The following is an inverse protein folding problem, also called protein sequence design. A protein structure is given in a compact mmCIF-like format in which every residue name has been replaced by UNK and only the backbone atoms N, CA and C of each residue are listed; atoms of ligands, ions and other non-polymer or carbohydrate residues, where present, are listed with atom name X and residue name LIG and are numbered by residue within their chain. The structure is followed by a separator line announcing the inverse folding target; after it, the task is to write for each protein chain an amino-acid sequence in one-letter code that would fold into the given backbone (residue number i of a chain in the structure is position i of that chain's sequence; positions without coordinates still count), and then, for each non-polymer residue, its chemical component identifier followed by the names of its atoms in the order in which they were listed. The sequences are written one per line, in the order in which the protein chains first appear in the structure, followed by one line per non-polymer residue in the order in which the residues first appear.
data_IF_627016466836
#
_entry.id   IF_627016466836
#
_cell.length_a   1.000
_cell.length_b   1.000
_cell.length_c   1.000
_cell.angle_alpha   90.00
_cell.angle_beta   90.00
_cell.angle_gamma   90.00
#
_symmetry.space_group_name_H-M   'P 1'
#
loop_
_entity.id
_entity.type
_entity.pdbx_description
1 polymer ?
#
# COMPACT_ATOMS: atom_id res chain seq x y z
N UNK A 1 -25.20 -2.05 -16.55
CA UNK A 1 -24.30 -1.16 -17.37
C UNK A 1 -24.27 0.25 -16.27
N UNK A 2 -23.05 1.01 -16.42
CA UNK A 2 -22.52 2.00 -15.59
C UNK A 2 -23.74 2.87 -15.46
N UNK A 3 -24.19 3.88 -14.58
CA UNK A 3 -25.03 4.72 -14.48
C UNK A 3 -24.35 6.14 -14.27
N UNK A 4 -24.41 6.94 -15.84
CA UNK A 4 -23.68 8.19 -15.16
C UNK A 4 -24.17 9.24 -13.85
N UNK A 5 -22.99 9.47 -13.04
CA UNK A 5 -23.38 10.29 -11.43
C UNK A 5 -22.93 11.24 -12.07
N UNK A 6 -22.88 12.50 -10.92
CA UNK A 6 -22.92 14.05 -11.16
C UNK A 6 -21.30 14.19 -11.03
N UNK A 7 -20.56 12.88 -10.28
CA UNK A 7 -19.27 13.15 -10.34
C UNK A 7 -18.45 11.50 -11.00
N UNK A 8 -17.47 12.05 -11.53
CA UNK A 8 -17.25 10.22 -12.46
C UNK A 8 -16.46 9.52 -11.98
N UNK A 9 -16.00 9.88 -10.65
CA UNK A 9 -15.34 8.97 -10.08
C UNK A 9 -16.18 7.82 -9.13
N UNK A 10 -17.57 8.76 -8.79
CA UNK A 10 -18.64 7.73 -8.36
C UNK A 10 -18.84 6.61 -9.34
N UNK A 11 -18.74 6.72 -10.51
CA UNK A 11 -18.96 5.64 -11.48
C UNK A 11 -18.29 4.36 -11.64
N UNK A 12 -18.77 3.09 -10.29
CA UNK A 12 -18.41 2.22 -10.22
C UNK A 12 -18.87 1.18 -10.99
N UNK A 13 -18.01 0.32 -11.51
CA UNK A 13 -18.56 -0.69 -12.84
C UNK A 13 -17.70 -2.25 -11.88
N UNK A 14 -18.79 -2.90 -11.69
CA UNK A 14 -18.10 -4.11 -10.95
C UNK A 14 -18.01 -4.93 -11.89
N UNK A 15 -18.06 -4.65 -13.23
CA UNK A 15 -17.48 -5.82 -14.37
C UNK A 15 -16.29 -6.34 -14.43
N UNK A 16 -16.06 -7.57 -14.70
CA UNK A 16 -14.53 -8.07 -14.93
C UNK A 16 -15.11 -9.31 -15.94
N UNK A 17 -14.33 -9.18 -16.70
CA UNK A 17 -13.12 -8.60 -17.28
C UNK A 17 -12.67 -7.00 -17.40
N UNK A 18 -12.19 -5.90 -17.32
CA UNK A 18 -11.55 -5.35 -18.05
C UNK A 18 -11.27 -5.13 -19.37
N UNK A 19 -11.48 -4.31 -20.37
CA UNK A 19 -10.91 -4.25 -21.86
C UNK A 19 -9.19 -4.56 -21.86
N UNK A 20 -8.72 -4.42 -21.14
CA UNK A 20 -7.47 -4.49 -20.54
C UNK A 20 -7.09 -4.70 -19.44
N UNK A 21 -6.73 -6.52 -19.60
CA UNK A 21 -6.40 -7.48 -17.74
C UNK A 21 -4.84 -7.32 -17.92
N UNK A 22 -4.56 -7.33 -17.07
CA UNK A 22 -2.97 -7.34 -16.39
C UNK A 22 -2.60 -8.67 -16.95
N UNK A 23 -3.00 -9.77 -17.00
CA UNK A 23 -2.87 -11.05 -17.25
C UNK A 23 -2.48 -11.26 -19.22
N UNK A 24 -3.09 -10.52 -19.70
CA UNK A 24 -2.98 -10.32 -21.31
C UNK A 24 -1.55 -9.76 -21.66
N UNK A 25 -1.07 -9.07 -20.62
CA UNK A 25 -0.06 -8.01 -20.75
C UNK A 25 1.41 -8.91 -19.97
N UNK A 26 1.05 -9.15 -18.73
CA UNK A 26 1.97 -9.50 -18.17
C UNK A 26 2.05 -11.24 -17.75
N UNK A 27 3.16 -11.99 -18.53
CA UNK A 27 3.32 -13.12 -18.34
C UNK A 27 3.36 -13.75 -16.50
N UNK A 28 2.76 -14.60 -16.49
CA UNK A 28 3.09 -15.74 -15.51
C UNK A 28 4.32 -16.06 -15.29
N UNK A 29 5.05 -15.89 -14.05
CA UNK A 29 6.52 -16.29 -14.19
C UNK A 29 6.43 -17.34 -12.82
N UNK A 30 7.27 -17.80 -12.38
CA UNK A 30 8.17 -18.66 -11.56
C UNK A 30 8.60 -17.65 -10.13
N UNK A 31 7.50 -17.33 -9.72
CA UNK A 31 7.90 -16.26 -8.89
C UNK A 31 7.48 -16.73 -6.83
N UNK A 32 8.19 -16.26 -5.74
CA UNK A 32 7.41 -16.74 -4.43
C UNK A 32 6.14 -15.94 -4.32
N UNK A 33 4.96 -16.85 -3.56
CA UNK A 33 4.05 -16.82 -3.24
C UNK A 33 3.92 -15.25 -3.01
N UNK A 34 5.03 -14.51 -1.79
CA UNK A 34 4.98 -13.90 -1.04
C UNK A 34 5.92 -12.40 -1.41
N UNK A 35 5.51 -11.35 -1.45
CA UNK A 35 6.11 -10.29 -2.09
C UNK A 35 6.18 -9.45 -0.61
N UNK A 36 6.79 -8.21 -0.55
CA UNK A 36 7.48 -6.93 -0.06
C UNK A 36 7.73 -5.91 -0.85
N UNK A 37 6.65 -4.87 -0.67
CA UNK A 37 6.59 -3.99 -1.40
C UNK A 37 6.64 -3.18 -0.82
N UNK A 38 8.26 -2.31 -1.09
CA UNK A 38 8.60 -1.22 0.43
C UNK A 38 9.43 0.10 -0.46
N UNK A 39 8.82 1.31 0.18
CA UNK A 39 9.04 2.13 0.10
C UNK A 39 10.62 2.71 0.28
N UNK A 40 11.34 1.86 1.12
CA UNK A 40 12.82 1.99 1.67
C UNK A 40 14.15 1.73 -0.06
N UNK A 41 14.28 2.84 -0.35
CA UNK A 41 15.55 2.15 -1.59
C UNK A 41 16.67 1.75 -0.90
N UNK A 42 17.10 2.46 -0.14
CA UNK A 42 18.33 2.58 0.60
C UNK A 42 18.23 1.40 1.12
N UNK A 43 17.27 0.46 1.43
CA UNK A 43 17.50 -0.40 2.31
C UNK A 43 17.28 -1.72 1.20
N UNK A 44 16.65 -1.59 -0.40
CA UNK A 44 17.06 -2.60 -1.45
C UNK A 44 18.58 -2.02 -1.45
N UNK A 45 19.08 -1.27 -1.82
CA UNK A 45 20.56 -1.11 -2.19
C UNK A 45 21.08 -1.51 -1.15
N UNK A 46 21.44 -1.57 0.23
CA UNK A 46 22.25 -1.68 1.12
C UNK A 46 22.13 -3.31 0.91
N UNK A 47 20.73 -4.11 0.76
CA UNK A 47 20.79 -5.89 0.98
C UNK A 47 21.52 -6.40 -0.60
N UNK A 48 21.35 -5.42 -1.97
CA UNK A 48 21.69 -5.30 -3.06
C UNK A 48 23.38 -5.55 -2.88
N UNK A 49 24.18 -4.48 -2.33
CA UNK A 49 25.69 -4.69 -1.71
C UNK A 49 25.79 -5.96 -0.43
N UNK A 50 24.92 -6.27 0.13
CA UNK A 50 25.47 -7.75 0.63
C UNK A 50 25.01 -8.97 -0.07
N UNK A 51 24.47 -9.03 -1.41
CA UNK A 51 24.53 -9.94 -2.41
C UNK A 51 23.39 -10.67 -1.50
N UNK A 52 22.38 -9.92 -1.17
CA UNK A 52 21.41 -11.07 -0.48
C UNK A 52 20.01 -10.77 -1.24
N UNK A 53 20.09 -10.08 -2.40
CA UNK A 53 19.23 -9.85 -3.53
C UNK A 53 19.66 -10.92 -5.06
N UNK A 54 18.81 -11.29 -5.49
CA UNK A 54 18.72 -11.88 -7.22
C UNK A 54 17.97 -11.28 -8.00
N UNK A 55 18.06 -10.85 -8.79
CA UNK A 55 17.10 -10.16 -9.81
C UNK A 55 16.36 -11.24 -10.54
N UNK A 56 14.85 -11.01 -11.01
CA UNK A 56 14.01 -11.92 -10.63
C UNK A 56 12.87 -11.43 -11.87
N UNK A 57 12.91 -10.46 -12.12
CA UNK A 57 11.87 -9.55 -13.01
C UNK A 57 12.18 -8.46 -13.07
N UNK A 58 11.39 -7.76 -13.85
CA UNK A 58 11.38 -6.17 -13.84
C UNK A 58 9.64 -5.18 -13.69
N UNK A 59 9.45 -4.69 -13.41
CA UNK A 59 8.33 -3.68 -13.38
C UNK A 59 8.60 -2.63 -14.38
N UNK A 60 7.90 -2.47 -14.97
CA UNK A 60 7.77 -1.51 -16.26
C UNK A 60 6.98 -0.29 -16.85
N UNK A 61 6.95 0.93 -15.86
CA UNK A 61 6.22 1.98 -16.67
C UNK A 61 7.05 2.63 -17.90
N UNK A 62 6.46 3.56 -18.38
CA UNK A 62 6.44 4.60 -19.51
C UNK A 62 7.68 5.33 -18.31
N UNK A 63 7.99 5.93 -17.33
CA UNK A 63 8.79 6.46 -16.76
C UNK A 63 9.87 6.16 -15.77
N UNK A 64 10.18 4.70 -15.36
CA UNK A 64 10.49 3.98 -14.91
C UNK A 64 10.44 2.51 -14.66
N UNK A 65 11.67 1.73 -14.76
CA UNK A 65 12.21 0.33 -14.46
C UNK A 65 12.29 -0.02 -13.15
N UNK A 66 11.72 -0.42 -12.77
CA UNK A 66 11.46 -1.04 -11.14
C UNK A 66 12.17 -2.93 -10.92
N UNK A 67 13.18 -3.13 -10.57
CA UNK A 67 13.54 -4.76 -10.43
C UNK A 67 12.96 -4.97 -9.63
N UNK A 68 12.61 -6.04 -9.62
CA UNK A 68 11.64 -7.24 -8.95
C UNK A 68 13.27 -8.33 -7.96
N UNK A 69 13.05 -8.36 -7.32
CA UNK A 69 14.13 -9.07 -6.38
C UNK A 69 13.68 -10.62 -6.00
N UNK A 70 14.53 -11.63 -5.51
CA UNK A 70 13.79 -12.59 -4.65
C UNK A 70 15.13 -12.61 -3.67
N UNK A 71 14.76 -12.85 -2.57
CA UNK A 71 15.80 -13.48 -1.31
C UNK A 71 14.97 -14.50 -0.39
N UNK A 72 15.56 -14.72 0.30
CA UNK A 72 15.42 -15.73 0.99
C UNK A 72 15.03 -15.48 2.60
N UNK A 73 13.86 -15.81 3.77
CA UNK A 73 13.87 -15.65 5.17
C UNK A 73 13.48 -16.79 5.53
N UNK A 74 14.32 -17.21 6.92
CA UNK A 74 14.24 -18.90 7.39
C UNK A 74 13.82 -19.81 6.18
N UNK A 75 14.75 -19.86 5.41
CA UNK A 75 14.62 -21.46 4.34
C UNK A 75 13.21 -20.67 3.29
N UNK A 76 12.66 -19.83 3.74
CA UNK A 76 11.24 -19.42 2.42
C UNK A 76 11.41 -18.22 1.44
N UNK A 77 11.68 -18.57 0.35
CA UNK A 77 11.41 -17.40 -0.70
C UNK A 77 10.59 -16.74 -0.54
N UNK A 78 11.32 -15.28 -1.20
CA UNK A 78 10.33 -14.00 -0.91
C UNK A 78 11.04 -13.15 -2.04
N UNK A 79 9.54 -12.52 -3.08
CA UNK A 79 9.67 -10.81 -3.14
C UNK A 79 9.72 -9.92 -2.86
N UNK A 80 10.71 -8.88 -3.52
CA UNK A 80 10.78 -7.90 -2.85
C UNK A 80 11.04 -6.82 -3.40
N UNK A 81 10.62 -5.63 -3.83
CA UNK A 81 10.34 -4.40 -5.19
C UNK A 81 10.46 -3.37 -4.30
N UNK A 82 10.62 -2.37 -5.23
CA UNK A 82 10.33 -0.88 -4.79
C UNK A 82 9.02 -0.69 -5.42
N UNK A 83 8.73 -0.22 -4.11
CA UNK A 83 6.87 0.82 -4.43
C UNK A 83 6.77 1.70 -5.23
N UNK A 84 5.94 1.80 -5.52
CA UNK A 84 5.92 2.79 -6.99
C UNK A 84 4.36 4.12 -6.08
N UNK A 85 4.80 5.00 -6.31
CA UNK A 85 4.53 6.71 -5.41
C UNK A 85 3.27 6.45 -5.89
N UNK A 86 2.39 6.86 -5.35
CA UNK A 86 1.17 7.43 -5.15
C UNK A 86 0.01 6.60 -5.80
N UNK A 87 -1.41 6.40 -5.13
CA UNK A 87 -2.24 5.28 -5.32
C UNK A 87 -2.26 4.62 -6.40
N UNK A 88 -2.44 5.69 -7.64
CA UNK A 88 -2.44 4.80 -9.30
C UNK A 88 -1.53 4.14 -9.72
N UNK A 89 -0.14 4.68 -9.23
CA UNK A 89 1.11 4.00 -9.91
C UNK A 89 1.12 2.79 -8.87
N UNK A 90 0.51 2.93 -7.80
CA UNK A 90 1.05 1.61 -6.68
C UNK A 90 0.10 0.64 -6.58
N UNK A 91 -1.30 0.88 -7.04
CA UNK A 91 -2.55 0.21 -7.65
C UNK A 91 -2.10 -0.82 -9.13
N UNK A 92 -1.52 -0.10 -9.95
CA UNK A 92 -0.76 -0.68 -11.52
C UNK A 92 0.00 -1.70 -11.04
N UNK A 93 0.97 -1.69 -10.41
CA UNK A 93 2.12 -2.46 -9.75
C UNK A 93 1.55 -3.49 -9.29
N UNK A 94 0.58 -3.61 -8.19
CA UNK A 94 0.04 -4.08 -7.92
C UNK A 94 0.07 -5.29 -8.75
N UNK A 95 -1.39 -5.21 -9.24
CA UNK A 95 -2.01 -5.70 -10.87
C UNK A 95 -0.92 -6.44 -11.63
N UNK A 96 0.09 -5.92 -12.01
CA UNK A 96 0.81 -6.43 -12.47
C UNK A 96 1.55 -7.48 -11.33
N UNK A 97 2.15 -7.35 -10.48
CA UNK A 97 2.64 -8.25 -9.40
C UNK A 97 1.76 -9.70 -8.98
N UNK A 98 0.24 -9.46 -8.99
CA UNK A 98 -0.87 -10.14 -8.95
C UNK A 98 -0.72 -10.98 -10.23
N UNK A 99 -0.58 -10.18 -11.38
CA UNK A 99 -0.33 -11.05 -12.60
C UNK A 99 0.93 -12.33 -13.05
N UNK A 100 2.23 -11.58 -12.15
CA UNK A 100 3.09 -12.16 -12.85
C UNK A 100 2.74 -13.56 -11.77
N UNK A 101 2.31 -13.84 -10.75
CA UNK A 101 2.37 -15.04 -9.61
C UNK A 101 2.33 -14.40 -7.60
N UNK A 102 2.31 -13.51 -7.84
CA UNK A 102 2.27 -13.26 -6.35
C UNK A 102 1.18 -13.20 -5.74
N UNK A 103 0.96 -13.60 -4.59
CA UNK A 103 -0.39 -13.70 -3.77
C UNK A 103 -0.08 -13.28 -2.51
N UNK A 104 0.45 -12.81 -2.14
CA UNK A 104 0.35 -12.56 -0.52
C UNK A 104 1.71 -10.85 -0.34
N UNK A 105 1.19 -10.00 0.14
CA UNK A 105 1.96 -8.85 0.46
C UNK A 105 2.07 -8.29 1.17
N UNK A 106 2.98 -7.86 1.81
CA UNK A 106 3.21 -6.65 2.86
C UNK A 106 3.91 -5.54 2.34
N UNK A 107 3.31 -4.34 2.10
CA UNK A 107 3.85 -2.98 2.24
C UNK A 107 4.21 -2.25 3.52
N UNK A 108 5.41 -1.58 3.43
CA UNK A 108 6.26 -1.05 4.12
C UNK A 108 6.99 -0.07 3.90
N UNK A 109 6.33 1.10 4.23
CA UNK A 109 6.37 2.53 4.25
C UNK A 109 6.79 3.77 5.48
N UNK A 110 6.73 5.01 5.07
CA UNK A 110 6.36 5.64 5.67
C UNK A 110 5.28 6.78 5.52
N UNK A 111 4.70 7.19 6.59
CA UNK A 111 3.24 7.89 7.04
C UNK A 111 3.39 9.38 7.48
N UNK A 112 2.91 10.41 7.27
CA UNK A 112 3.00 11.47 7.89
C UNK A 112 2.22 11.10 9.10
N UNK A 113 2.43 11.67 10.19
CA UNK A 113 1.66 11.87 12.01
C UNK A 113 0.96 12.92 12.11
N UNK A 114 -0.40 12.51 12.21
CA UNK A 114 -1.29 13.22 12.58
C UNK A 114 -1.84 13.47 13.80
N UNK A 115 -0.94 12.92 14.99
CA UNK A 115 -2.05 13.15 16.16
C UNK A 115 -0.56 12.85 17.07
N UNK A 116 -0.61 14.13 18.27
CA UNK A 116 0.34 14.39 19.29
C UNK A 116 0.44 12.42 19.65
N UNK A 117 1.51 12.43 19.92
CA UNK A 117 1.58 11.21 21.21
C UNK A 117 2.16 9.77 20.05
N UNK A 118 2.02 10.13 18.95
CA UNK A 118 2.17 9.26 18.03
C UNK A 118 4.29 9.87 17.46
N UNK A 119 5.04 9.19 17.70
CA UNK A 119 6.73 10.19 16.81
C UNK A 119 6.92 9.63 15.85
N UNK A 120 8.22 10.12 15.50
CA UNK A 120 8.34 9.37 14.60
C UNK A 120 9.62 8.41 14.72
N UNK A 121 8.92 7.57 13.95
CA UNK A 121 9.72 6.01 14.11
C UNK A 121 8.57 4.90 14.66
N UNK A 122 7.68 5.83 15.32
CA UNK A 122 6.54 4.50 16.04
C UNK A 122 5.86 3.68 14.73
N UNK A 123 6.00 3.13 14.54
CA UNK A 123 5.11 2.05 13.89
C UNK A 123 3.52 1.86 14.12
N UNK A 124 2.95 2.04 12.69
CA UNK A 124 1.38 2.03 12.59
C UNK A 124 1.32 0.90 11.89
N UNK A 125 -0.23 0.08 12.16
CA UNK A 125 -0.81 -1.03 11.20
C UNK A 125 -1.95 -0.70 11.24
N UNK A 126 -2.06 -0.12 9.83
CA UNK A 126 -3.35 0.78 9.70
C UNK A 126 -4.63 -0.69 9.53
N UNK A 127 -5.37 -0.82 9.72
CA UNK A 127 -6.64 -1.62 9.77
C UNK A 127 -7.88 -1.17 8.77
N UNK A 128 -7.64 -0.14 8.44
CA UNK A 128 -8.82 0.98 7.44
C UNK A 128 -8.06 1.96 6.84
N UNK A 129 -7.94 2.28 5.62
CA UNK A 129 -8.02 3.85 5.28
C UNK A 129 -8.78 4.29 4.51
N UNK A 130 -8.59 6.00 4.73
CA UNK A 130 -9.51 6.93 4.08
C UNK A 130 -9.25 6.93 2.63
N UNK A 131 -10.60 6.84 2.29
CA UNK A 131 -10.32 7.25 0.06
C UNK A 131 -10.30 8.36 0.00
N UNK A 132 -9.27 9.47 -0.18
CA UNK A 132 -9.46 10.41 -0.35
C UNK A 132 -8.55 10.39 -2.02
N UNK A 133 -8.51 9.23 -2.42
CA UNK A 133 -7.40 9.21 -3.96
C UNK A 133 -8.46 8.62 -4.81
N UNK A 134 -7.98 8.40 -6.05
CA UNK A 134 -8.48 8.53 -7.25
C UNK A 134 -8.85 6.61 -7.48
N UNK A 135 -7.74 5.99 -7.14
CA UNK A 135 -7.83 4.73 -7.52
C UNK A 135 -8.74 3.90 -7.11
N UNK A 136 -9.11 3.65 -6.20
CA UNK A 136 -9.91 2.82 -5.27
C UNK A 136 -11.25 2.61 -5.75
N UNK A 137 -11.77 3.78 -6.01
CA UNK A 137 -13.23 4.01 -6.19
C UNK A 137 -13.34 2.95 -7.83
N UNK A 138 -12.60 2.78 -8.47
CA UNK A 138 -12.37 1.81 -9.76
C UNK A 138 -12.70 0.58 -9.59
N UNK A 139 -12.56 0.08 -8.15
CA UNK A 139 -12.16 -1.04 -8.00
C UNK A 139 -13.47 -1.36 -7.45
N UNK A 140 -13.69 -0.50 -5.92
CA UNK A 140 -15.07 -0.96 -4.84
C UNK A 140 -15.81 0.44 -4.82
N UNK A 141 -17.08 -0.50 -4.94
CA UNK A 141 -18.39 0.92 -4.64
C UNK A 141 -17.64 1.61 -3.35
N UNK A 142 -18.37 3.24 -4.05
CA UNK A 142 -18.16 3.94 -3.24
C UNK A 142 -18.44 4.27 -1.60
N UNK A 143 -17.23 4.64 -1.14
CA UNK A 143 -17.06 4.21 0.59
C UNK A 143 -16.28 5.11 0.94
N UNK A 144 -16.48 6.12 2.31
CA UNK A 144 -15.64 6.47 3.39
C UNK A 144 -14.24 5.61 3.36
N UNK A 145 -14.26 4.49 3.48
CA UNK A 145 -13.12 4.06 3.94
C UNK A 145 -13.15 2.42 3.32
N UNK A 146 -11.90 1.93 3.51
CA UNK A 146 -11.53 0.67 2.95
C UNK A 146 -10.95 -0.02 3.72
N UNK A 147 -10.46 -1.44 4.35
CA UNK A 147 -10.74 -2.34 5.39
C UNK A 147 -9.48 -2.80 4.54
N UNK A 148 -8.22 -3.21 5.32
CA UNK A 148 -7.01 -4.11 5.04
C UNK A 148 -7.75 -5.76 5.15
N UNK A 149 -7.13 -6.16 4.58
CA UNK A 149 -7.22 -8.11 4.43
C UNK A 149 -6.97 -8.46 6.20
N UNK A 150 -7.87 -8.78 6.52
CA UNK A 150 -8.38 -9.79 8.36
C UNK A 150 -6.96 -10.46 8.29
N UNK A 151 -7.06 -11.51 7.58
CA UNK A 151 -5.96 -12.36 7.17
C UNK A 151 -4.63 -11.48 7.49
N UNK A 152 -3.99 -10.51 6.40
CA UNK A 152 -2.94 -9.74 6.76
C UNK A 152 -2.57 -9.47 7.98
N UNK A 153 -3.55 -8.31 8.74
CA UNK A 153 -3.94 -7.38 9.50
C UNK A 153 -3.42 -8.60 10.96
N UNK A 154 -4.09 -9.82 11.01
CA UNK A 154 -4.04 -10.45 12.35
C UNK A 154 -2.29 -10.93 11.99
N UNK A 155 -1.77 -11.52 10.98
CA UNK A 155 -0.80 -12.07 11.15
C UNK A 155 0.39 -10.81 11.04
N UNK A 156 0.19 -9.40 10.97
CA UNK A 156 1.35 -8.55 11.48
C UNK A 156 1.02 -8.36 12.83
N UNK A 157 -0.21 -8.22 13.45
CA UNK A 157 -0.43 -7.75 14.54
C UNK A 157 0.25 -8.83 15.61
N UNK A 158 0.17 -10.24 15.35
CA UNK A 158 0.20 -11.43 15.93
C UNK A 158 1.85 -11.25 16.03
N UNK A 159 2.91 -11.12 14.97
CA UNK A 159 4.31 -10.81 14.70
C UNK A 159 4.66 -10.00 15.82
N UNK A 160 4.12 -8.93 15.65
CA UNK A 160 4.62 -7.92 16.23
C UNK A 160 4.01 -8.03 18.00
N UNK A 161 2.87 -8.61 18.27
CA UNK A 161 3.10 -8.63 20.08
C UNK A 161 3.88 -9.93 20.33
N UNK A 162 4.11 -10.93 19.33
CA UNK A 162 4.86 -12.05 19.42
C UNK A 162 6.32 -11.83 20.46
N UNK A 163 6.47 -10.78 19.25
CA UNK A 163 8.17 -10.34 19.41
C UNK A 163 8.55 -9.14 20.22
N UNK A 164 7.53 -8.81 20.90
CA UNK A 164 7.58 -7.57 21.76
C UNK A 164 7.80 -6.17 21.41
N UNK A 165 7.25 -6.17 19.91
CA UNK A 165 7.36 -5.00 19.25
C UNK A 165 6.40 -4.04 19.14
N UNK A 166 6.53 -2.75 19.34
CA UNK A 166 4.84 -1.42 19.62
C UNK A 166 5.02 -1.03 18.71
N UNK A 167 3.80 -1.18 18.44
CA UNK A 167 3.10 -0.57 17.24
C UNK A 167 1.69 -0.04 17.67
N UNK A 168 1.32 0.74 16.95
CA UNK A 168 -0.40 1.30 16.98
C UNK A 168 -1.10 0.67 16.00
N UNK A 169 -2.25 0.18 16.09
CA UNK A 169 -3.46 0.23 15.21
C UNK A 169 -4.49 1.07 15.03
N UNK A 170 -4.46 1.37 13.73
CA UNK A 170 -5.26 2.72 13.79
C UNK A 170 -5.64 2.71 12.54
N UNK A 171 -6.09 3.91 11.89
CA UNK A 171 -6.76 4.21 10.56
C UNK A 171 -5.60 5.11 9.91
N UNK A 172 -5.45 5.31 8.27
CA UNK A 172 -4.59 5.97 8.21
C UNK A 172 -5.78 7.08 6.78
N UNK A 173 -5.12 7.84 6.64
CA UNK A 173 -5.52 8.75 5.63
C UNK A 173 -4.95 8.38 4.14
N UNK A 174 -5.52 7.89 3.13
CA UNK A 174 -4.74 8.08 1.82
C UNK A 174 -5.36 9.51 0.89
N UNK A 175 -4.47 9.76 0.09
CA UNK A 175 -4.34 11.24 -0.22
C UNK A 175 -3.33 11.35 -1.49
N UNK A 176 -4.20 11.58 -2.67
CA UNK A 176 -3.28 12.09 -3.78
C UNK A 176 -2.82 13.49 -4.15
N UNK A 177 -2.96 14.22 -2.77
CA UNK A 177 -2.63 15.53 -2.92
C UNK A 177 -1.87 15.89 -1.29
N UNK A 178 -0.65 15.73 -1.43
CA UNK A 178 0.28 16.00 -0.37
C UNK A 178 0.32 17.39 0.14
N UNK A 179 0.60 18.15 -1.09
CA UNK A 179 0.57 19.64 -0.86
C UNK A 179 -0.65 20.26 -0.42
N UNK A 180 -1.87 19.53 -0.20
CA UNK A 180 -3.27 19.80 -0.36
C UNK A 180 -3.79 19.21 1.30
N UNK A 181 -3.06 19.03 2.43
CA UNK A 181 -2.91 18.28 3.48
C UNK A 181 -3.61 19.71 4.54
N UNK A 182 -4.27 20.51 3.71
CA UNK A 182 -4.72 21.62 5.12
C UNK A 182 -5.49 21.14 6.38
N UNK A 183 -4.93 22.34 7.30
CA UNK A 183 -5.75 22.44 8.78
C UNK A 183 -6.89 21.23 9.24
N UNK A 184 -7.75 22.14 7.94
CA UNK A 184 -9.57 21.86 8.32
C UNK A 184 -9.24 20.22 8.01
N UNK A 185 -8.80 19.66 6.95
CA UNK A 185 -8.77 18.55 6.64
C UNK A 185 -8.12 17.59 7.39
N UNK A 186 -6.95 17.58 8.25
CA UNK A 186 -6.45 17.07 8.97
C UNK A 186 -7.18 16.86 10.16
N UNK A 187 -7.66 18.12 10.71
CA UNK A 187 -8.70 18.11 11.98
C UNK A 187 -9.62 17.05 11.59
N UNK A 188 -10.34 17.16 10.52
CA UNK A 188 -11.46 16.12 9.95
C UNK A 188 -10.52 14.70 9.87
N UNK A 189 -9.56 14.88 9.30
CA UNK A 189 -9.39 12.86 9.40
C UNK A 189 -8.92 12.67 10.69
N UNK A 190 -7.98 12.93 11.66
CA UNK A 190 -8.05 12.85 13.48
C UNK A 190 -9.90 12.81 13.75
N UNK A 191 -10.33 13.55 13.50
CA UNK A 191 -11.77 12.87 13.92
C UNK A 191 -12.89 11.81 13.19
N UNK A 192 -11.65 11.45 12.50
CA UNK A 192 -12.42 9.71 11.70
C UNK A 192 -11.51 8.77 12.29
N UNK A 193 -10.32 9.39 13.40
CA UNK A 193 -9.68 8.38 14.02
C UNK A 193 -8.54 7.95 13.27
N UNK A 194 -7.99 8.92 12.23
CA UNK A 194 -6.46 8.44 11.45
C UNK A 194 -5.51 8.89 12.30
N UNK A 195 -4.57 8.25 12.30
CA UNK A 195 -3.39 8.71 13.28
C UNK A 195 -2.01 8.80 12.10
N UNK A 196 -2.33 8.77 10.71
CA UNK A 196 -0.97 9.02 10.00
C UNK A 196 -1.66 9.29 8.56
N UNK A 197 -1.18 9.95 7.45
CA UNK A 197 -1.57 10.38 6.61
C UNK A 197 -0.96 9.46 5.05
N UNK A 198 -0.86 8.89 4.31
CA UNK A 198 0.03 8.81 3.18
C UNK A 198 -0.39 8.61 1.88
N UNK A 199 -0.23 8.13 1.13
CA UNK A 199 -0.63 8.35 -0.73
C UNK A 199 -1.14 6.90 -1.01
N UNK A 200 -1.39 5.78 -0.63
CA UNK A 200 -1.32 4.35 -1.38
C UNK A 200 -1.88 3.39 -0.79
N UNK A 201 -2.59 3.10 0.95
CA UNK A 201 -3.38 2.35 1.22
C UNK A 201 -4.69 1.81 0.71
N UNK A 202 -5.67 2.91 0.60
CA UNK A 202 -6.63 2.79 0.12
C UNK A 202 -6.61 2.11 -1.09
N UNK A 203 -5.70 2.08 -1.97
CA UNK A 203 -5.74 1.93 -3.06
C UNK A 203 -4.86 0.16 -3.00
N UNK A 204 -3.55 0.31 -2.29
CA UNK A 204 -3.67 -1.18 -2.27
C UNK A 204 -4.76 -2.22 -0.93
N UNK A 205 -5.24 -1.72 -0.42
CA UNK A 205 -6.97 -2.70 -0.09
C UNK A 205 -7.75 -2.73 -0.90
N UNK A 206 -8.25 -1.75 -1.64
CA UNK A 206 -9.50 -2.04 -2.75
C UNK A 206 -8.49 -3.25 -3.68
N UNK A 207 -7.52 -3.24 -4.58
CA UNK A 207 -6.89 -3.52 -5.43
C UNK A 207 -7.54 -4.84 -5.16
N UNK A 208 -6.19 -5.48 -3.76
CA UNK A 208 -5.51 -6.43 -3.21
C UNK A 208 -7.47 -7.46 -2.81
N UNK A 209 -8.30 -6.58 -2.29
CA UNK A 209 -10.16 -7.05 -2.13
C UNK A 209 -10.44 -7.68 -3.44
N UNK A 210 -10.26 -6.62 -4.65
CA UNK A 210 -11.27 -7.05 -5.94
C UNK A 210 -10.42 -7.80 -6.63
N UNK A 211 -8.96 -8.36 -6.34
CA UNK A 211 -8.00 -9.67 -6.95
C UNK A 211 -8.17 -11.06 -5.96
N UNK A 212 -8.68 -10.73 -4.79
CA UNK A 212 -8.95 -11.62 -3.58
C UNK A 212 -7.71 -11.92 -3.33
N UNK A 213 -6.70 -11.28 -3.33
CA UNK A 213 -5.14 -11.71 -2.77
C UNK A 213 -5.20 -11.12 -1.23
N UNK A 214 -4.48 -11.64 -0.60
CA UNK A 214 -3.60 -11.50 0.66
C UNK A 214 -2.84 -9.82 0.88
N UNK A 215 -3.56 -8.64 2.06
CA UNK A 215 -2.54 -7.98 1.70
C UNK A 215 -2.53 -7.10 2.84
N UNK A 216 -1.40 -6.73 3.70
CA UNK A 216 -1.26 -5.78 4.59
C UNK A 216 -0.08 -5.11 4.89
N UNK A 217 -0.43 -3.81 5.86
CA UNK A 217 0.64 -2.93 5.45
C UNK A 217 1.26 -2.61 7.02
N UNK A 218 2.57 -2.20 6.91
CA UNK A 218 2.97 -1.60 8.09
C UNK A 218 3.55 -0.22 7.61
N UNK A 219 3.49 0.80 8.64
CA UNK A 219 3.89 2.32 8.19
C UNK A 219 4.89 2.53 9.25
N UNK A 220 5.61 3.81 9.46
CA UNK A 220 6.38 4.25 10.74
C UNK A 220 5.71 5.77 10.50
N UNK A 221 5.90 6.55 11.39
CA UNK A 221 5.62 7.73 11.41
C UNK A 221 7.25 8.44 10.31
N UNK A 222 7.30 9.11 9.33
CA UNK A 222 8.28 9.80 8.81
C UNK A 222 8.51 10.88 9.23
N UNK A 223 7.78 11.95 8.94
CA UNK A 223 6.91 13.47 9.27
C UNK A 223 6.32 13.71 10.20
N UNK A 224 6.27 14.84 11.04
CA UNK A 224 5.01 15.28 11.83
C UNK A 224 4.69 16.00 11.38
N UNK A 225 2.94 15.84 11.09
CA UNK A 225 1.99 17.07 10.85
C UNK A 225 1.31 17.68 12.10
N UNK A 226 1.42 17.00 13.47
CA UNK A 226 0.33 17.52 14.61
C UNK A 226 0.81 18.53 15.37
N UNK A 227 2.51 19.72 14.77
CA UNK A 227 2.48 20.54 14.95
C UNK A 227 1.91 21.55 14.02
N UNK A 228 2.04 22.63 14.39
CA UNK A 228 1.89 23.84 14.07
C UNK A 228 3.09 24.30 12.45
N UNK A 229 4.18 23.62 12.36
CA UNK A 229 4.87 24.11 11.39
C UNK A 229 5.27 22.51 11.13
N UNK A 230 5.73 21.83 9.81
CA UNK A 230 5.68 20.65 9.21
C UNK A 230 7.28 20.13 9.63
N UNK A 231 7.69 19.39 10.25
CA UNK A 231 8.73 18.58 10.85
C UNK A 231 9.38 17.74 10.22
#
# INVERSE_FOLDING_TARGET
MTVKREFPILEFDPASPAKIQPSSIIRKRDVPKHCVITFFGDVIGKMLSEGRLSKIAEFHTATVVLPIYRTEYSGKPIGIVQGYLGAAGSGGQLEELIAMGFARFIVCGAAGVLQKGVQVGHLVVPYSAIRDEGLSYHYLEPSREVECSKQALKCITDYLEINRIPFIKAKTWTTDAFYRETEDKIALRISEGCVTVEMEAAAFFAVSKFRNVVLGQILHGGDDLSGIEWD
#
